data_IF_975692955504
#
_entry.id   IF_975692955504
#
_cell.length_a   1.000
_cell.length_b   1.000
_cell.length_c   1.000
_cell.angle_alpha   90.00
_cell.angle_beta   90.00
_cell.angle_gamma   90.00
#
_symmetry.space_group_name_H-M   'P 1'
#
loop_
_entity.id
_entity.type
_entity.pdbx_description
1 polymer ?
#
# COMPACT_ATOMS: atom_id res chain seq x y z
N UNK A 1 0.17 6.18 15.05
CA UNK A 1 -0.73 5.81 14.54
C UNK A 1 -0.37 5.44 13.38
N UNK A 2 -0.34 3.82 12.76
CA UNK A 2 0.51 3.64 11.41
C UNK A 2 -1.00 3.70 10.39
N UNK A 3 -0.70 3.67 9.46
CA UNK A 3 -1.81 3.73 8.62
C UNK A 3 -2.65 2.32 8.46
N UNK A 4 -1.89 1.51 8.33
CA UNK A 4 -2.37 -0.04 8.23
C UNK A 4 -3.19 -0.63 9.50
N UNK A 5 -2.89 -0.04 10.54
CA UNK A 5 -3.92 0.15 11.70
C UNK A 5 -5.01 0.88 11.33
N UNK A 6 -4.99 2.39 11.06
CA UNK A 6 -6.19 2.88 10.86
C UNK A 6 -7.15 2.18 9.65
N UNK A 7 -7.02 1.19 8.63
CA UNK A 7 -7.31 0.67 7.57
C UNK A 7 -8.15 -0.56 7.92
N UNK A 8 -7.29 -1.42 9.13
CA UNK A 8 -7.74 -2.31 9.39
C UNK A 8 -9.13 -2.05 10.67
N UNK A 9 -8.89 -1.09 11.29
CA UNK A 9 -10.20 -0.34 11.65
C UNK A 9 -11.24 -0.67 11.07
N UNK A 10 -11.29 0.37 9.97
CA UNK A 10 -12.61 0.91 8.83
C UNK A 10 -12.59 -0.55 7.62
N UNK A 11 -11.94 -1.63 7.40
CA UNK A 11 -12.20 -2.89 7.00
C UNK A 11 -12.57 -3.84 7.81
N UNK A 12 -12.35 -3.85 9.37
CA UNK A 12 -12.28 -4.71 10.57
C UNK A 12 -12.27 -5.89 10.15
N UNK A 13 -11.35 -6.24 9.48
CA UNK A 13 -10.34 -7.11 9.39
C UNK A 13 -8.37 -6.96 9.40
N UNK A 14 -7.72 -8.42 10.17
CA UNK A 14 -6.42 -7.67 10.49
C UNK A 14 -6.00 -7.66 8.71
N UNK A 15 -4.40 -6.86 8.36
CA UNK A 15 -4.29 -7.38 7.18
C UNK A 15 -2.44 -6.99 7.87
N UNK A 16 -1.61 -7.53 6.48
CA UNK A 16 -0.49 -7.45 6.39
C UNK A 16 -0.07 -7.04 5.02
N UNK A 17 1.67 -6.17 5.06
CA UNK A 17 1.65 -6.04 3.88
C UNK A 17 2.25 -8.18 3.31
N UNK A 18 2.24 -7.57 1.83
CA UNK A 18 2.17 -8.94 0.97
C UNK A 18 3.52 -8.62 0.14
N UNK A 19 3.64 -7.53 -0.29
CA UNK A 19 4.91 -7.53 -1.18
C UNK A 19 5.65 -5.83 -0.82
N UNK A 20 6.59 -5.56 -1.20
CA UNK A 20 7.75 -4.50 -0.99
C UNK A 20 8.23 -4.16 -2.23
N UNK A 21 7.81 -3.33 -3.22
CA UNK A 21 9.12 -2.75 -3.82
C UNK A 21 9.93 -1.42 -3.61
N UNK A 22 11.40 -1.27 -3.59
CA UNK A 22 11.88 -0.87 -3.19
C UNK A 22 11.87 0.33 -4.69
N UNK A 23 11.78 1.43 -4.95
CA UNK A 23 12.35 2.42 -5.87
C UNK A 23 13.11 3.27 -5.51
N UNK A 24 13.46 4.80 -6.34
CA UNK A 24 14.21 5.57 -6.12
C UNK A 24 13.74 6.54 -5.21
N UNK A 25 12.48 6.40 -5.32
CA UNK A 25 11.86 7.49 -4.37
C UNK A 25 11.86 7.16 -2.92
N UNK A 26 11.84 6.02 -2.43
CA UNK A 26 12.02 4.91 -1.46
C UNK A 26 10.98 3.68 -1.22
N UNK A 27 9.78 3.26 -0.88
CA UNK A 27 9.27 1.99 -0.99
C UNK A 27 8.47 1.76 -1.08
N UNK A 28 7.41 1.03 -2.00
CA UNK A 28 6.06 0.79 -2.27
C UNK A 28 5.32 -0.37 -1.57
N UNK A 29 4.48 -0.40 -0.97
CA UNK A 29 3.89 -1.30 -0.04
C UNK A 29 2.93 -1.75 -0.51
N UNK A 30 2.25 -2.71 -0.51
CA UNK A 30 0.89 -3.67 -1.35
C UNK A 30 1.03 -4.86 0.04
N UNK A 31 -0.68 -4.46 0.71
CA UNK A 31 -1.15 -5.10 1.56
C UNK A 31 -2.39 -5.73 1.30
N UNK A 32 -2.98 -6.95 1.81
CA UNK A 32 -4.16 -7.36 1.92
C UNK A 32 -4.40 -7.98 3.50
N UNK A 33 -5.83 -8.96 3.49
CA UNK A 33 -6.05 -9.68 4.81
C UNK A 33 -5.19 -10.65 4.96
N UNK A 34 -5.07 -10.61 6.12
CA UNK A 34 -4.55 -12.12 6.88
C UNK A 34 -4.73 -13.14 6.62
N UNK A 35 -6.19 -13.46 6.42
CA UNK A 35 -7.27 -14.66 5.85
C UNK A 35 -6.66 -15.15 4.35
N UNK A 36 -6.98 -14.21 3.72
CA UNK A 36 -6.81 -14.00 2.33
C UNK A 36 -5.29 -14.97 1.89
N UNK A 37 -4.11 -14.18 2.31
CA UNK A 37 -2.98 -14.26 2.21
C UNK A 37 -2.18 -15.46 3.24
N UNK A 38 -2.79 -15.81 4.30
CA UNK A 38 -2.27 -17.11 4.48
C UNK A 38 -3.13 -18.24 4.52
N UNK A 39 -4.25 -18.26 4.57
CA UNK A 39 -5.25 -19.05 4.51
C UNK A 39 -6.05 -19.63 3.27
N UNK A 40 -5.81 -18.63 2.45
CA UNK A 40 -6.83 -18.61 0.88
C UNK A 40 -7.67 -18.34 1.01
N UNK A 41 -8.64 -17.67 1.89
CA UNK A 41 -9.96 -16.91 2.23
C UNK A 41 -10.49 -16.20 1.18
N UNK A 42 -10.77 -16.60 0.12
CA UNK A 42 -11.10 -15.48 -1.23
C UNK A 42 -12.22 -14.49 -0.79
N UNK A 43 -12.92 -14.76 0.39
CA UNK A 43 -13.84 -13.74 0.36
C UNK A 43 -13.55 -12.59 1.47
N UNK A 44 -12.23 -12.49 1.93
CA UNK A 44 -11.69 -11.72 2.57
C UNK A 44 -10.82 -11.22 1.98
N UNK A 45 -10.82 -11.62 0.58
CA UNK A 45 -9.80 -10.55 -0.58
C UNK A 45 -9.90 -8.99 -0.41
N UNK A 46 -9.01 -8.52 -0.35
CA UNK A 46 -9.47 -6.66 -0.36
C UNK A 46 -9.21 -6.42 -1.77
N UNK A 47 -10.11 -5.96 -2.18
CA UNK A 47 -10.47 -5.61 -3.86
C UNK A 47 -10.06 -3.69 -3.91
N UNK A 48 -8.99 -3.47 -4.84
CA UNK A 48 -8.64 -2.13 -4.38
C UNK A 48 -7.54 -1.37 -3.21
N UNK A 49 -7.02 -2.09 -3.15
CA UNK A 49 -5.87 -1.83 -2.37
C UNK A 49 -5.44 -0.46 -2.58
N UNK A 50 -4.92 0.74 -2.48
CA UNK A 50 -4.29 1.73 -2.56
C UNK A 50 -2.64 1.29 -2.74
N UNK A 51 -1.36 1.51 -3.44
CA UNK A 51 -0.31 1.70 -3.06
C UNK A 51 0.16 2.58 -2.20
N UNK A 52 0.96 1.97 -1.59
CA UNK A 52 1.66 2.72 -0.54
C UNK A 52 2.76 3.32 -0.68
N UNK A 53 3.45 4.61 -0.82
CA UNK A 53 4.90 4.98 -0.83
C UNK A 53 5.29 5.53 0.09
N UNK A 54 6.40 5.08 0.79
CA UNK A 54 7.01 5.64 1.98
C UNK A 54 8.62 6.38 1.49
N UNK A 55 8.35 7.81 1.76
CA UNK A 55 9.30 8.34 0.85
C UNK A 55 11.12 7.96 1.58
N UNK A 56 11.90 8.24 1.10
CA UNK A 56 12.55 7.79 1.52
C UNK A 56 13.75 8.92 2.60
N UNK A 57 13.15 10.27 2.01
CA UNK A 57 13.69 11.12 2.48
C UNK A 57 13.52 11.62 3.70
N UNK A 58 11.98 11.93 4.06
CA UNK A 58 11.27 12.55 5.06
C UNK A 58 9.94 11.76 5.55
N UNK A 59 10.16 10.29 5.05
CA UNK A 59 9.52 9.07 6.04
C UNK A 59 8.48 9.36 5.86
N UNK A 60 8.16 10.24 5.19
CA UNK A 60 6.29 10.54 4.68
C UNK A 60 5.45 9.17 4.08
N UNK A 61 4.36 9.15 4.21
CA UNK A 61 3.83 8.00 3.43
C UNK A 61 2.28 8.91 2.63
N UNK A 62 2.77 8.58 1.52
CA UNK A 62 1.92 9.15 0.34
C UNK A 62 0.97 7.68 0.13
N UNK A 63 -0.54 7.74 0.28
CA UNK A 63 -1.12 6.79 -0.09
C UNK A 63 -1.85 7.78 -1.62
N UNK A 64 -1.87 6.76 -2.74
CA UNK A 64 -2.73 6.58 -4.16
C UNK A 64 -3.62 6.01 -4.48
N UNK A 65 -4.57 6.19 -5.67
CA UNK A 65 -5.38 5.91 -6.04
C UNK A 65 -5.08 4.24 -6.65
N UNK A 66 -6.32 3.80 -6.75
CA UNK A 66 -6.41 2.38 -7.44
C UNK A 66 -6.88 2.99 -9.17
N UNK A 67 -7.05 3.48 -9.48
CA UNK A 67 -7.18 3.70 -11.14
C UNK A 67 -5.73 3.46 -11.91
N UNK A 68 -4.86 3.44 -11.81
CA UNK A 68 -3.65 3.36 -12.72
C UNK A 68 -2.88 2.25 -11.88
N UNK A 69 -2.06 1.49 -12.59
CA UNK A 69 -0.87 0.93 -12.26
C UNK A 69 0.08 1.44 -11.26
N UNK A 70 1.05 0.46 -10.40
CA UNK A 70 1.80 0.97 -9.35
C UNK A 70 2.76 2.19 -9.70
N UNK A 71 3.25 1.88 -10.96
CA UNK A 71 4.36 2.45 -11.69
C UNK A 71 3.94 4.03 -12.36
N UNK A 72 2.81 3.79 -12.17
CA UNK A 72 2.59 5.12 -12.49
C UNK A 72 2.26 6.15 -11.39
N UNK A 73 1.84 5.64 -10.24
CA UNK A 73 2.15 6.31 -9.42
C UNK A 73 3.43 7.04 -8.91
N UNK A 74 4.26 6.00 -9.17
CA UNK A 74 5.67 6.42 -8.73
C UNK A 74 6.38 7.03 -9.32
N UNK A 75 5.95 6.96 -10.45
CA UNK A 75 6.66 8.53 -12.06
C UNK A 75 5.96 9.34 -11.31
N UNK A 76 4.69 9.72 -11.16
CA UNK A 76 3.67 11.03 -10.48
C UNK A 76 4.31 11.55 -9.10
N UNK A 77 4.96 10.91 -7.99
CA UNK A 77 5.50 11.24 -7.08
C UNK A 77 6.72 11.48 -7.22
N UNK A 78 7.93 10.82 -8.18
CA UNK A 78 9.32 11.69 -8.44
C UNK A 78 9.03 12.81 -9.30
N UNK A 79 7.61 12.93 -10.25
CA UNK A 79 7.84 14.45 -10.80
C UNK A 79 7.66 15.59 -9.85
N UNK A 80 6.36 14.85 -8.73
CA UNK A 80 6.14 16.24 -7.86
C UNK A 80 7.24 16.66 -7.11
N UNK A 81 7.82 15.20 -6.79
CA UNK A 81 9.51 15.99 -6.01
C UNK A 81 10.86 17.16 -6.70
N UNK A 82 10.41 17.20 -7.77
CA UNK A 82 10.95 18.38 -8.29
C UNK A 82 11.33 19.81 -8.16
#
# INVERSE_FOLDING_TARGET
>A
MSYLHDMELQVELPLKFVEVLEVPAGWVFSYNATAYVDDGEINCALVGNAPLIVDRYSEQVHVFGTAHPVAYYVDEYQKKGS
#
